data_IF_933334109024
#
_entry.id   IF_933334109024
#
_cell.length_a   1.000
_cell.length_b   1.000
_cell.length_c   1.000
_cell.angle_alpha   90.00
_cell.angle_beta   90.00
_cell.angle_gamma   90.00
#
_symmetry.space_group_name_H-M   'P 1'
#
loop_
_entity.id
_entity.type
_entity.pdbx_description
1 polymer ?
#
# COMPACT_ATOMS: atom_id res chain seq x y z
N UNK A 1 14.92 1.74 8.11
CA UNK A 1 14.02 1.63 8.61
C UNK A 1 12.64 1.38 7.85
N UNK A 2 12.91 0.70 6.98
CA UNK A 2 11.66 0.54 5.32
C UNK A 2 11.80 -1.35 5.49
N UNK A 3 10.83 -2.05 5.41
CA UNK A 3 9.52 -1.50 6.03
C UNK A 3 8.97 -1.10 7.19
N UNK A 4 7.96 -0.20 7.73
CA UNK A 4 7.36 -0.28 8.74
C UNK A 4 6.76 -1.28 9.15
N UNK A 5 6.66 -1.59 10.31
CA UNK A 5 5.45 -2.97 10.81
C UNK A 5 3.75 -2.57 10.36
N UNK A 6 3.48 -1.20 9.90
CA UNK A 6 2.27 -0.70 9.84
C UNK A 6 2.33 -0.98 8.09
N UNK A 7 3.40 -1.54 7.29
CA UNK A 7 3.18 -1.98 5.87
C UNK A 7 3.51 -3.65 5.45
N UNK A 8 4.46 -4.32 6.37
CA UNK A 8 4.68 -5.33 6.30
C UNK A 8 4.83 -6.17 7.60
N UNK A 9 4.45 -5.66 8.96
CA UNK A 9 4.14 -6.66 9.69
C UNK A 9 5.49 -6.44 10.69
N UNK A 10 5.65 -7.09 11.77
CA UNK A 10 6.85 -7.69 13.05
C UNK A 10 6.00 -8.99 13.29
N UNK A 11 7.27 -10.16 13.69
CA UNK A 11 8.21 -9.62 13.17
C UNK A 11 8.99 -9.18 11.50
N UNK A 12 9.68 -8.76 11.11
CA UNK A 12 9.93 -7.89 10.12
C UNK A 12 9.74 -9.26 9.37
N UNK A 13 11.35 -9.84 9.34
CA UNK A 13 11.53 -11.26 8.31
C UNK A 13 10.07 -12.41 8.18
N UNK A 14 10.10 -12.63 9.00
CA UNK A 14 8.64 -13.81 8.97
C UNK A 14 7.31 -12.87 8.27
N UNK A 15 7.47 -11.84 8.86
CA UNK A 15 5.90 -10.77 8.12
C UNK A 15 6.01 -10.69 6.50
N UNK A 16 7.40 -10.19 6.30
CA UNK A 16 7.98 -10.24 4.81
C UNK A 16 8.13 -11.61 4.36
N UNK A 17 8.02 -12.54 4.33
CA UNK A 17 8.41 -14.19 3.57
C UNK A 17 7.07 -14.58 3.71
N UNK A 18 5.95 -14.31 4.88
CA UNK A 18 4.36 -14.61 4.66
C UNK A 18 4.01 -13.34 3.23
N UNK A 19 3.90 -12.49 3.70
CA UNK A 19 3.57 -11.63 2.30
C UNK A 19 3.58 -11.97 1.27
N UNK A 20 5.11 -12.13 1.14
CA UNK A 20 6.11 -12.32 -0.45
C UNK A 20 5.13 -14.20 -0.54
N UNK A 21 4.79 -14.42 0.02
CA UNK A 21 3.83 -16.37 -0.18
C UNK A 21 2.69 -15.75 -0.43
N UNK A 22 2.13 -15.25 0.01
CA UNK A 22 0.28 -14.82 -0.09
C UNK A 22 -0.11 -14.00 -1.04
N UNK A 23 0.72 -13.12 -1.34
CA UNK A 23 0.89 -12.06 -2.55
C UNK A 23 0.63 -12.54 -3.56
N UNK A 24 -0.91 -12.98 -4.42
CA UNK A 24 -0.04 -13.10 -5.74
C UNK A 24 0.14 -11.93 -6.92
N UNK A 25 0.81 -11.12 -6.52
CA UNK A 25 0.84 -9.80 -7.26
C UNK A 25 2.38 -9.01 -6.64
N UNK A 26 2.80 -8.26 -7.75
CA UNK A 26 4.04 -7.71 -7.21
C UNK A 26 3.46 -6.63 -6.62
N UNK A 27 3.60 -5.89 -5.42
CA UNK A 27 3.85 -4.63 -4.80
C UNK A 27 4.06 -3.30 -5.37
N UNK A 28 4.91 -3.38 -6.34
CA UNK A 28 6.07 -2.34 -7.06
C UNK A 28 6.31 -1.19 -6.60
N UNK A 29 5.66 -0.26 -6.72
CA UNK A 29 6.10 1.43 -5.73
C UNK A 29 5.30 1.27 -4.88
N UNK A 30 4.16 0.24 -4.52
CA UNK A 30 3.00 0.48 -3.24
C UNK A 30 3.88 0.05 -1.69
N UNK A 31 3.65 0.67 -0.89
CA UNK A 31 3.96 0.65 -0.07
C UNK A 31 5.60 0.88 0.43
N UNK A 32 6.32 1.47 -1.21
CA UNK A 32 7.91 1.89 -0.90
C UNK A 32 7.80 3.33 -0.07
N UNK A 33 8.72 4.35 -0.38
CA UNK A 33 8.61 5.71 -1.08
C UNK A 33 9.21 6.62 -2.10
N UNK A 34 8.65 7.46 -1.35
CA UNK A 34 8.84 8.81 -2.44
C UNK A 34 8.58 9.84 -2.46
N UNK A 35 9.24 11.34 -3.45
CA UNK A 35 9.21 12.53 -2.68
C UNK A 35 10.38 13.20 -3.00
N UNK A 36 10.18 14.70 -3.23
CA UNK A 36 11.09 15.15 -3.70
C UNK A 36 12.65 15.26 -3.20
N UNK A 37 13.60 15.34 -3.77
CA UNK A 37 15.15 15.84 -3.49
C UNK A 37 15.42 17.04 -3.73
N UNK A 38 15.44 17.81 -3.43
CA UNK A 38 16.49 19.44 -3.18
C UNK A 38 17.67 19.75 -3.95
N UNK A 39 18.15 20.11 -4.74
CA UNK A 39 19.44 20.73 -5.32
C UNK A 39 20.61 20.97 -4.27
N UNK A 40 20.16 21.90 -2.67
CA UNK A 40 20.41 21.57 -1.63
C UNK A 40 20.35 20.45 -1.16
N UNK A 41 20.14 19.17 -0.93
CA UNK A 41 20.20 17.85 -0.71
C UNK A 41 19.07 17.65 0.82
N UNK A 42 18.45 18.64 0.66
CA UNK A 42 17.11 18.30 1.30
C UNK A 42 16.28 17.55 0.87
N UNK A 43 15.55 16.20 1.84
CA UNK A 43 14.99 15.28 1.27
C UNK A 43 13.44 15.07 2.16
N UNK A 44 12.60 15.21 1.51
CA UNK A 44 11.06 14.99 1.65
C UNK A 44 10.70 13.30 1.13
N UNK A 45 10.51 12.19 2.27
CA UNK A 45 10.14 11.26 1.44
C UNK A 45 8.86 10.60 2.85
N UNK A 46 7.91 10.34 1.85
CA UNK A 46 6.56 9.94 2.41
C UNK A 46 6.04 8.07 1.72
N UNK A 47 5.63 7.58 2.22
CA UNK A 47 5.02 6.28 2.29
C UNK A 47 4.04 6.15 1.18
N UNK A 48 4.12 5.51 0.42
CA UNK A 48 3.26 5.18 -0.90
C UNK A 48 2.40 4.49 -0.55
N UNK A 49 1.09 4.85 -0.04
CA UNK A 49 0.11 4.26 -0.11
C UNK A 49 -1.38 5.27 -0.52
N UNK A 50 -2.67 4.65 -0.68
CA UNK A 50 -3.49 5.03 -1.94
C UNK A 50 -3.42 5.46 -2.96
N UNK A 51 -2.16 4.29 -3.24
CA UNK A 51 -1.83 4.93 -5.14
C UNK A 51 -2.34 4.12 -5.73
N UNK A 52 -2.14 4.73 -7.02
CA UNK A 52 -2.44 4.03 -7.94
C UNK A 52 -1.55 3.50 -9.14
N UNK A 53 -1.95 2.94 -10.24
CA UNK A 53 -0.77 2.66 -11.54
C UNK A 53 -1.56 2.88 -12.35
N UNK A 54 -1.45 4.12 -13.46
CA UNK A 54 -2.06 4.10 -14.31
C UNK A 54 -1.59 3.77 -15.49
N UNK A 55 -2.10 2.16 -16.33
CA UNK A 55 -1.90 1.58 -17.30
C UNK A 55 -2.64 2.02 -18.97
N UNK A 56 -1.88 1.78 -19.99
CA UNK A 56 -2.79 2.31 -21.26
C UNK A 56 -4.22 2.05 -21.40
N UNK A 57 -5.03 0.89 -20.82
CA UNK A 57 -5.96 0.40 -20.86
C UNK A 57 -6.99 0.29 -19.54
N UNK A 58 -6.29 0.65 -18.12
CA UNK A 58 -6.84 0.46 -16.94
C UNK A 58 -5.72 0.88 -15.82
N UNK A 59 -6.60 0.85 -14.72
CA UNK A 59 -6.04 1.52 -13.42
C UNK A 59 -5.67 0.65 -12.25
N UNK A 60 -4.61 0.32 -12.09
CA UNK A 60 -4.20 -1.01 -10.56
C UNK A 60 -4.26 0.06 -9.57
N UNK A 61 -5.49 -0.48 -8.21
CA UNK A 61 -5.60 0.65 -7.44
C UNK A 61 -4.73 -0.49 -6.48
N UNK A 62 -3.62 0.08 -5.35
CA UNK A 62 -2.96 -0.69 -4.50
C UNK A 62 -3.85 -0.77 -2.68
N UNK A 63 -4.04 -0.95 -2.44
CA UNK A 63 -4.91 -1.02 -1.07
C UNK A 63 -4.23 -2.39 0.03
N UNK A 64 -4.31 -1.77 0.99
CA UNK A 64 -3.59 -2.83 2.38
C UNK A 64 -4.70 -2.73 3.44
N UNK A 65 -4.68 -3.56 4.43
CA UNK A 65 -4.84 -3.59 5.88
C UNK A 65 -3.61 -4.55 6.67
N UNK A 66 -3.76 -4.29 8.09
CA UNK A 66 -3.05 -4.61 9.04
C UNK A 66 -3.81 -5.42 9.93
N UNK A 67 -3.14 -7.26 9.34
CA UNK A 67 -3.84 -8.32 10.08
C UNK A 67 -3.18 -8.09 11.36
N UNK A 68 -4.22 -8.36 12.52
CA UNK A 68 -3.47 -8.89 13.74
C UNK A 68 -4.38 -10.46 14.17
N UNK A 69 -4.08 -10.55 15.26
CA UNK A 69 -4.93 -11.94 16.13
C UNK A 69 -6.68 -11.81 16.10
N UNK A 70 -6.98 -10.51 16.52
CA UNK A 70 -8.03 -9.89 16.61
C UNK A 70 -9.24 -9.41 15.47
N UNK A 71 -8.36 -10.13 14.05
CA UNK A 71 -9.03 -9.09 13.02
C UNK A 71 -9.86 -10.40 12.65
N UNK A 72 -10.90 -9.70 11.87
CA UNK A 72 -12.34 -10.29 11.50
C UNK A 72 -12.20 -10.57 10.12
N UNK A 73 -11.58 -11.41 8.97
CA UNK A 73 -11.43 -11.34 7.22
C UNK A 73 -12.49 -10.88 6.71
N UNK A 74 -13.90 -10.47 7.10
CA UNK A 74 -14.81 -9.61 6.82
C UNK A 74 -14.76 -7.84 6.92
N UNK A 75 -14.33 -7.88 8.01
CA UNK A 75 -14.19 -6.52 8.39
C UNK A 75 -12.98 -5.80 8.11
N UNK A 76 -11.55 -6.43 7.88
CA UNK A 76 -10.76 -5.87 7.19
C UNK A 76 -11.11 -6.21 5.11
N UNK A 77 -11.77 -6.61 4.75
CA UNK A 77 -12.32 -6.56 3.23
C UNK A 77 -13.25 -5.43 3.53
N UNK A 78 -14.20 -5.32 4.54
CA UNK A 78 -14.54 -3.76 4.27
C UNK A 78 -13.65 -2.45 4.30
N UNK A 79 -12.35 -2.84 5.68
CA UNK A 79 -11.75 -1.49 5.69
C UNK A 79 -10.97 -1.36 4.02
N UNK A 80 -10.30 -2.86 3.37
CA UNK A 80 -9.85 -2.49 1.81
C UNK A 80 -11.25 -1.53 1.01
N UNK A 81 -12.40 -1.99 1.06
CA UNK A 81 -13.24 -1.23 0.57
C UNK A 81 -13.16 0.35 0.74
N UNK A 82 -13.52 0.62 1.79
CA UNK A 82 -13.42 1.87 2.66
C UNK A 82 -12.23 2.71 1.94
N UNK A 83 -10.61 2.10 2.08
CA UNK A 83 -9.62 2.74 1.53
C UNK A 83 -9.27 2.65 -0.18
N UNK A 84 -10.29 2.06 -0.65
CA UNK A 84 -10.35 2.20 -2.30
C UNK A 84 -11.08 3.44 -2.51
N UNK A 85 -12.80 3.51 -2.05
CA UNK A 85 -12.83 4.61 -2.63
C UNK A 85 -12.73 6.05 -2.59
N UNK A 86 -11.56 6.17 -1.91
CA UNK A 86 -10.78 7.85 -2.03
C UNK A 86 -10.17 7.64 -3.33
N UNK A 87 -9.87 6.90 -3.73
CA UNK A 87 -9.36 6.38 -5.44
C UNK A 87 -10.48 6.50 -6.49
N UNK A 88 -11.00 5.63 -6.35
CA UNK A 88 -12.83 5.68 -6.80
C UNK A 88 -13.53 6.58 -7.58
N UNK A 89 -13.82 7.17 -6.21
CA UNK A 89 -14.19 8.60 -6.34
C UNK A 89 -13.81 9.72 -7.12
N UNK A 90 -12.45 9.55 -7.39
CA UNK A 90 -11.60 10.26 -8.17
C UNK A 90 -11.81 10.43 -9.68
N UNK A 91 -11.77 8.69 -9.99
CA UNK A 91 -12.23 7.99 -11.12
C UNK A 91 -13.45 8.43 -11.93
N UNK A 92 -14.52 7.99 -11.20
CA UNK A 92 -15.82 8.23 -11.06
C UNK A 92 -16.16 9.48 -11.27
N UNK A 93 -15.24 10.72 -11.23
CA UNK A 93 -15.27 11.99 -11.93
C UNK A 93 -14.73 11.80 -13.54
N UNK A 94 -14.03 11.28 -13.56
CA UNK A 94 -13.30 11.31 -15.17
C UNK A 94 -14.55 10.90 -16.43
#
# INVERSE_FOLDING_TARGET
>A
MHPTPAVCGMPYKPSLELLTNLEKHNREYYAGYLGPMGLNGALALFVNLRCMKVLPDKLALFIGGGITADSVPEEEWQETEIKADTLLSIIHQL
#
